data_IF_335877295270
#
_entry.id   IF_335877295270
#
_cell.length_a   1.000
_cell.length_b   1.000
_cell.length_c   1.000
_cell.angle_alpha   90.00
_cell.angle_beta   90.00
_cell.angle_gamma   90.00
#
_symmetry.space_group_name_H-M   'P 1'
#
loop_
_entity.id
_entity.type
_entity.pdbx_description
1 polymer ?
#
# COMPACT_ATOMS: atom_id res chain seq x y z
N UNK A 1 24.58 -55.13 -13.49
CA UNK A 1 24.33 -54.98 -12.20
C UNK A 1 24.83 -53.49 -12.06
N UNK A 2 25.96 -52.94 -12.67
CA UNK A 2 26.23 -51.21 -12.51
C UNK A 2 25.52 -50.42 -13.37
N UNK A 3 24.95 -51.02 -14.78
CA UNK A 3 24.02 -50.40 -15.79
C UNK A 3 22.37 -50.24 -14.93
N UNK A 4 22.20 -50.58 -14.18
CA UNK A 4 20.59 -50.65 -13.62
C UNK A 4 21.07 -49.57 -12.03
N UNK A 5 22.05 -50.12 -11.54
CA UNK A 5 22.60 -48.81 -10.16
C UNK A 5 22.63 -47.31 -10.86
N UNK A 6 23.14 -47.16 -12.01
CA UNK A 6 23.25 -45.79 -12.75
C UNK A 6 21.74 -44.87 -13.45
N UNK A 7 20.75 -45.73 -13.63
CA UNK A 7 19.27 -45.54 -14.01
C UNK A 7 18.65 -45.27 -13.08
N UNK A 8 19.17 -46.33 -11.20
CA UNK A 8 18.14 -45.33 -10.35
C UNK A 8 18.48 -44.23 -9.86
N UNK A 9 19.85 -43.96 -9.45
CA UNK A 9 20.49 -42.88 -9.37
C UNK A 9 19.63 -41.61 -10.54
N UNK A 10 19.60 -41.51 -11.51
CA UNK A 10 18.74 -40.57 -12.82
C UNK A 10 17.85 -40.45 -12.07
N UNK A 11 16.66 -41.40 -11.79
CA UNK A 11 15.24 -41.22 -11.95
C UNK A 11 15.16 -40.49 -10.39
N UNK A 12 16.15 -40.87 -9.66
CA UNK A 12 16.12 -39.75 -7.85
C UNK A 12 16.58 -38.84 -7.80
N UNK A 13 17.52 -38.47 -9.07
CA UNK A 13 17.70 -36.62 -9.04
C UNK A 13 16.46 -36.11 -10.13
N UNK A 14 16.07 -36.88 -10.80
CA UNK A 14 15.09 -36.39 -11.30
C UNK A 14 13.37 -36.08 -10.92
N UNK A 15 13.58 -37.34 -9.86
CA UNK A 15 12.51 -36.62 -8.81
C UNK A 15 12.65 -35.52 -7.72
N UNK A 16 14.37 -35.10 -7.74
CA UNK A 16 14.04 -34.27 -6.47
C UNK A 16 13.86 -32.56 -7.02
N UNK A 17 14.72 -32.98 -8.42
CA UNK A 17 14.27 -32.13 -9.67
C UNK A 17 12.70 -31.64 -9.46
N UNK A 18 11.79 -32.18 -9.52
CA UNK A 18 10.16 -31.54 -9.75
C UNK A 18 9.64 -31.06 -8.41
N UNK A 19 10.60 -31.32 -7.37
CA UNK A 19 10.04 -30.62 -5.95
C UNK A 19 10.65 -29.29 -5.53
N UNK A 20 11.97 -28.81 -6.49
CA UNK A 20 12.15 -27.56 -6.30
C UNK A 20 11.70 -26.88 -7.45
N UNK A 21 10.54 -26.97 -7.93
CA UNK A 21 10.19 -26.30 -8.95
C UNK A 21 8.71 -25.72 -9.25
N UNK A 22 8.16 -26.16 -8.16
CA UNK A 22 6.74 -25.19 -8.20
C UNK A 22 7.04 -23.86 -7.36
N UNK A 23 6.61 -22.66 -8.56
CA UNK A 23 6.36 -21.73 -7.80
C UNK A 23 5.18 -21.62 -6.64
N UNK A 24 5.38 -20.72 -5.58
CA UNK A 24 5.03 -20.60 -4.29
C UNK A 24 3.93 -20.29 -5.38
N UNK A 25 2.53 -21.26 -5.10
CA UNK A 25 0.70 -20.92 -4.64
C UNK A 25 0.35 -19.78 -3.77
N UNK A 26 -0.63 -18.98 -4.42
CA UNK A 26 -1.62 -18.19 -3.47
C UNK A 26 -1.79 -19.38 -2.84
N UNK A 27 -1.16 -19.15 -0.87
CA UNK A 27 -1.85 -19.54 0.08
C UNK A 27 -2.67 -19.22 0.96
N UNK A 28 -3.21 -18.10 0.76
CA UNK A 28 -4.37 -17.68 0.86
C UNK A 28 -4.92 -16.16 0.35
N UNK A 29 -6.60 -16.39 -0.44
CA UNK A 29 -6.76 -15.05 -0.20
C UNK A 29 -7.91 -14.88 0.13
N UNK A 30 -8.30 -13.29 0.54
CA UNK A 30 -9.36 -12.90 0.87
C UNK A 30 -9.91 -11.67 -0.23
N UNK A 31 -11.01 -11.33 -0.06
CA UNK A 31 -11.69 -10.17 -0.44
C UNK A 31 -12.19 -8.76 0.46
N UNK A 32 -11.37 -7.73 0.52
CA UNK A 32 -11.65 -6.42 1.36
C UNK A 32 -12.60 -5.93 0.28
N UNK A 33 -13.82 -5.15 0.55
CA UNK A 33 -14.97 -4.48 0.02
C UNK A 33 -15.34 -3.33 0.72
N UNK A 34 -14.69 -2.55 -0.17
CA UNK A 34 -15.32 -0.79 0.42
C UNK A 34 -17.24 -1.01 0.75
N UNK A 35 -17.51 -0.24 1.58
CA UNK A 35 -19.37 -0.85 1.90
C UNK A 35 -19.71 0.61 1.00
N UNK A 36 -20.03 0.42 -0.41
CA UNK A 36 -21.09 0.92 -1.08
C UNK A 36 -22.40 1.02 -0.17
N UNK A 37 -22.58 2.29 -0.20
CA UNK A 37 -23.79 3.31 0.43
C UNK A 37 -25.16 3.26 -0.95
N UNK A 38 -24.34 3.21 -2.13
CA UNK A 38 -25.37 3.03 -3.65
C UNK A 38 -25.49 1.79 -4.27
N UNK A 39 -24.94 0.58 -3.44
CA UNK A 39 -24.88 -0.73 -4.19
C UNK A 39 -24.38 -0.96 -5.40
N UNK A 40 -23.44 -0.13 -5.90
CA UNK A 40 -22.79 0.16 -7.04
C UNK A 40 -21.56 -0.62 -6.63
N UNK A 41 -20.92 -2.07 -7.03
CA UNK A 41 -19.42 -2.88 -6.94
C UNK A 41 -18.74 -1.83 -7.38
N UNK A 42 -17.70 -1.28 -5.95
CA UNK A 42 -16.66 -0.47 -6.67
C UNK A 42 -15.46 -1.48 -6.72
N UNK A 43 -14.72 -1.13 -7.65
CA UNK A 43 -13.35 -1.18 -8.10
C UNK A 43 -12.52 -0.83 -6.44
N UNK A 44 -11.52 -1.93 -6.24
CA UNK A 44 -10.88 -1.24 -5.44
C UNK A 44 -9.11 -1.76 -5.77
N UNK A 45 -8.35 -0.90 -5.89
CA UNK A 45 -7.02 -1.18 -6.14
C UNK A 45 -6.04 -0.71 -5.27
N UNK A 46 -5.17 -1.87 -4.89
CA UNK A 46 -4.44 -2.06 -3.38
C UNK A 46 -3.19 -1.46 -4.69
N UNK A 47 -2.24 -0.34 -4.02
CA UNK A 47 -1.13 0.43 -4.15
C UNK A 47 0.15 0.48 -3.68
N UNK A 48 0.00 -0.18 -2.22
CA UNK A 48 0.78 -0.10 -1.10
C UNK A 48 -0.06 -0.98 -0.06
N UNK A 49 1.48 -2.06 0.63
CA UNK A 49 1.27 -2.20 1.69
C UNK A 49 2.08 -3.37 2.29
N UNK A 50 2.14 -3.25 4.20
CA UNK A 50 2.99 -3.87 4.78
C UNK A 50 2.40 -4.34 5.74
N UNK A 51 3.46 -5.57 6.18
CA UNK A 51 3.28 -6.06 7.56
C UNK A 51 3.60 -5.14 8.51
N UNK A 52 2.66 -5.23 9.32
CA UNK A 52 3.23 -4.22 10.78
C UNK A 52 4.04 -5.56 12.06
N UNK A 53 4.71 -4.91 12.75
CA UNK A 53 5.96 -5.81 14.26
C UNK A 53 5.05 -6.99 14.80
N UNK A 54 3.80 -6.62 14.79
CA UNK A 54 2.38 -8.14 15.36
C UNK A 54 1.99 -8.91 14.43
N UNK A 55 2.08 -9.18 13.69
CA UNK A 55 1.67 -9.52 12.41
C UNK A 55 1.02 -9.40 11.41
N UNK A 56 -0.23 -8.25 12.11
CA UNK A 56 -0.92 -7.70 11.29
C UNK A 56 -0.69 -6.74 10.19
N UNK A 57 -1.78 -6.89 9.15
CA UNK A 57 -1.48 -6.36 7.91
C UNK A 57 -2.06 -4.83 7.59
N UNK A 58 -1.55 -3.89 6.83
CA UNK A 58 -2.15 -2.65 6.36
C UNK A 58 -1.74 -2.27 5.16
N UNK A 59 -2.89 -2.49 3.82
CA UNK A 59 -2.66 -1.68 2.74
C UNK A 59 -3.39 -0.25 2.45
N UNK A 60 -2.96 0.37 1.55
CA UNK A 60 -3.24 1.52 1.11
C UNK A 60 -3.98 1.35 -0.71
N UNK A 61 -4.57 1.99 -0.95
CA UNK A 61 -5.53 2.26 -2.34
C UNK A 61 -6.27 2.95 -2.82
N UNK A 62 -7.40 2.79 -3.95
CA UNK A 62 -8.25 3.37 -4.14
C UNK A 62 -9.50 2.74 -4.15
N UNK A 63 -10.59 3.13 -3.96
CA UNK A 63 -11.79 3.12 -3.58
C UNK A 63 -12.73 3.86 -5.12
N UNK A 64 -13.80 3.02 -5.79
CA UNK A 64 -14.19 3.81 -6.68
C UNK A 64 -15.67 3.84 -6.68
N UNK A 65 -16.10 4.91 -5.93
CA UNK A 65 -18.03 4.90 -6.20
C UNK A 65 -18.47 6.65 -5.79
N UNK A 66 -19.49 6.65 -6.17
CA UNK A 66 -18.98 7.67 -8.16
C UNK A 66 -17.61 8.45 -8.20
N UNK A 67 -17.35 8.66 -6.95
CA UNK A 67 -15.55 9.21 -6.77
C UNK A 67 -14.70 8.29 -6.47
N UNK A 68 -13.81 8.90 -6.78
CA UNK A 68 -12.09 7.85 -6.58
C UNK A 68 -11.66 8.39 -5.34
N UNK A 69 -11.59 7.39 -3.79
CA UNK A 69 -11.55 7.74 -2.58
C UNK A 69 -10.27 6.98 -2.44
N UNK A 70 -9.66 7.29 -1.33
CA UNK A 70 -8.25 6.50 -0.98
C UNK A 70 -8.73 5.65 0.05
N UNK A 71 -8.46 4.20 0.12
CA UNK A 71 -8.87 3.10 0.63
C UNK A 71 -8.25 2.51 1.29
N UNK A 72 -7.85 2.55 2.99
CA UNK A 72 -7.40 2.15 3.87
C UNK A 72 -7.90 0.76 4.20
N UNK A 73 -6.97 -0.41 4.19
CA UNK A 73 -7.62 -1.94 4.96
C UNK A 73 -6.67 -2.04 5.57
N UNK A 74 -7.12 -2.33 7.17
CA UNK A 74 -6.05 -3.14 8.04
C UNK A 74 -6.55 -4.53 8.28
N UNK A 75 -5.91 -5.28 8.73
CA UNK A 75 -6.19 -6.45 8.77
C UNK A 75 -5.53 -7.13 10.30
N UNK A 76 -6.08 -8.34 10.91
CA UNK A 76 -5.00 -8.78 11.90
C UNK A 76 -4.09 -10.14 11.00
N UNK A 77 -3.07 -10.60 11.60
CA UNK A 77 -2.52 -11.95 10.95
C UNK A 77 -2.95 -13.15 9.80
N UNK A 78 -4.45 -12.90 10.50
CA UNK A 78 -5.05 -14.15 9.54
C UNK A 78 -5.90 -13.60 8.35
N UNK A 79 -5.92 -12.53 8.35
CA UNK A 79 -6.64 -11.51 7.43
C UNK A 79 -7.94 -11.14 7.76
N UNK A 80 -8.59 -11.19 8.84
CA UNK A 80 -9.33 -10.89 9.42
C UNK A 80 -9.45 -8.98 9.56
N UNK A 81 -10.40 -8.73 9.54
CA UNK A 81 -10.51 -7.15 8.95
C UNK A 81 -10.80 -6.26 10.55
N UNK A 82 -9.67 -5.55 10.85
CA UNK A 82 -10.00 -4.97 12.02
C UNK A 82 -10.91 -3.75 11.79
N UNK A 83 -9.75 -2.79 10.89
CA UNK A 83 -10.64 -2.17 9.81
C UNK A 83 -10.62 -1.87 8.73
N UNK A 84 -11.82 -0.69 8.00
CA UNK A 84 -11.45 0.03 6.90
C UNK A 84 -12.05 1.50 7.21
N UNK A 85 -11.14 2.30 6.03
CA UNK A 85 -11.68 3.66 6.11
C UNK A 85 -11.40 3.82 4.42
N UNK A 86 -12.42 4.84 4.10
CA UNK A 86 -12.64 5.67 3.07
C UNK A 86 -11.92 7.56 3.51
N UNK A 87 -11.30 7.83 2.55
CA UNK A 87 -11.11 9.26 2.48
C UNK A 87 -10.83 9.91 1.69
N UNK A 88 -11.60 11.39 1.61
CA UNK A 88 -11.94 11.96 0.37
C UNK A 88 -11.93 13.77 0.94
N UNK A 89 -11.75 14.59 0.42
CA UNK A 89 -11.76 15.93 0.32
C UNK A 89 -13.07 16.32 0.05
N UNK A 90 -14.15 16.47 0.70
CA UNK A 90 -15.21 17.22 0.53
C UNK A 90 -16.24 16.98 -0.74
N UNK A 91 -17.20 16.25 -0.52
CA UNK A 91 -18.40 15.71 -2.27
C UNK A 91 -18.33 16.68 -2.94
N UNK A 92 -18.52 17.92 -2.04
CA UNK A 92 -19.09 18.79 -3.15
C UNK A 92 -18.10 19.82 -3.87
N UNK A 93 -16.62 19.26 -3.83
CA UNK A 93 -15.64 20.19 -4.77
C UNK A 93 -15.00 19.24 -5.78
N UNK A 94 -15.78 18.06 -6.08
CA UNK A 94 -15.71 16.79 -6.92
C UNK A 94 -14.06 16.62 -6.87
N UNK A 95 -13.73 16.21 -5.90
CA UNK A 95 -12.35 15.74 -5.62
C UNK A 95 -11.69 14.28 -5.42
N UNK A 96 -10.79 13.73 -6.27
CA UNK A 96 -10.50 12.49 -6.12
C UNK A 96 -9.49 12.67 -5.76
N UNK A 97 -9.51 11.35 -4.38
CA UNK A 97 -8.16 10.98 -3.77
C UNK A 97 -7.59 9.16 -4.23
N UNK A 98 -6.36 9.64 -3.98
CA UNK A 98 -5.58 7.98 -4.36
C UNK A 98 -4.64 7.62 -3.22
N UNK A 99 -4.60 7.20 -2.26
CA UNK A 99 -3.24 6.79 -1.60
C UNK A 99 -2.27 5.96 -2.55
N UNK A 100 -1.29 5.84 -2.35
CA UNK A 100 -0.03 5.12 -3.63
C UNK A 100 0.55 4.54 -2.74
N UNK A 101 1.40 5.34 -1.33
CA UNK A 101 2.48 4.52 -0.36
C UNK A 101 1.65 4.84 1.27
N UNK A 102 2.03 3.90 1.94
CA UNK A 102 1.41 4.16 3.24
C UNK A 102 2.55 3.80 4.10
N UNK A 103 3.10 4.59 4.95
CA UNK A 103 4.16 4.36 6.06
C UNK A 103 3.97 4.14 7.68
N UNK A 104 4.24 3.44 8.46
CA UNK A 104 3.58 3.32 9.82
C UNK A 104 4.85 4.14 10.69
N UNK A 105 3.93 4.75 11.31
CA UNK A 105 4.17 6.06 12.62
C UNK A 105 5.00 4.99 13.75
N UNK A 106 5.81 6.10 14.59
CA UNK A 106 6.26 5.36 15.92
C UNK A 106 5.25 5.37 17.01
N UNK A 107 4.28 6.38 17.09
CA UNK A 107 3.34 6.24 17.80
C UNK A 107 2.22 5.22 17.62
N UNK A 108 1.99 4.66 16.26
CA UNK A 108 1.29 3.84 15.70
C UNK A 108 0.01 3.86 15.25
N UNK A 109 0.47 5.24 14.32
CA UNK A 109 -0.77 5.90 13.65
C UNK A 109 0.22 5.27 12.04
N UNK A 110 -0.60 6.24 10.96
CA UNK A 110 0.22 6.09 9.58
C UNK A 110 0.35 7.28 8.68
N UNK A 111 1.11 7.47 8.04
CA UNK A 111 1.21 8.78 7.06
C UNK A 111 0.81 7.85 5.86
N UNK A 112 0.11 8.21 4.68
CA UNK A 112 -0.20 7.98 3.48
C UNK A 112 -0.08 9.02 2.44
N UNK A 113 0.85 8.68 1.18
CA UNK A 113 0.95 9.55 0.31
C UNK A 113 -0.07 9.05 -0.76
N UNK A 114 -0.37 10.03 -1.81
CA UNK A 114 -0.91 10.07 -2.90
C UNK A 114 -1.00 11.32 -3.62
N UNK A 115 -2.20 11.41 -4.79
CA UNK A 115 -2.33 12.27 -5.12
C UNK A 115 -4.03 12.66 -4.86
N UNK A 116 -4.15 14.05 -4.91
CA UNK A 116 -5.69 14.68 -4.81
C UNK A 116 -5.89 15.41 -6.07
N UNK A 117 -7.25 15.41 -6.66
CA UNK A 117 -7.73 16.25 -7.89
C UNK A 117 -8.65 17.28 -6.58
N UNK A 118 -8.67 18.70 -6.54
CA UNK A 118 -9.68 19.53 -6.16
C UNK A 118 -9.55 20.26 -7.02
N UNK A 119 -11.20 20.87 -7.53
CA UNK A 119 -11.08 22.14 -8.19
C UNK A 119 -10.81 21.64 -9.60
N UNK A 120 -10.36 20.76 -10.38
CA UNK A 120 -9.54 20.47 -11.40
C UNK A 120 -8.24 20.55 -11.52
N UNK A 121 -7.66 20.71 -10.37
CA UNK A 121 -6.04 21.05 -10.35
C UNK A 121 -5.83 19.88 -9.61
N UNK A 122 -5.03 18.69 -9.91
CA UNK A 122 -4.19 18.00 -9.52
C UNK A 122 -2.89 18.43 -8.38
N UNK A 123 -2.54 17.84 -7.51
CA UNK A 123 -1.73 17.62 -6.87
C UNK A 123 -1.53 16.22 -5.71
N UNK A 124 -0.10 16.75 -5.19
CA UNK A 124 -0.05 15.78 -4.05
C UNK A 124 -0.96 15.89 -2.59
N UNK A 125 -1.21 14.57 -2.37
CA UNK A 125 -2.26 14.62 -1.30
C UNK A 125 -1.48 13.92 0.07
N UNK A 126 -1.12 14.73 0.89
CA UNK A 126 -0.35 13.95 2.12
C UNK A 126 -1.71 13.40 3.24
N UNK A 127 -1.88 12.56 3.95
CA UNK A 127 -3.10 12.41 5.09
C UNK A 127 -1.91 11.46 6.31
N UNK A 128 -2.33 12.10 7.51
CA UNK A 128 -1.90 11.61 8.99
C UNK A 128 -3.35 11.22 9.38
N UNK A 129 -2.90 9.74 9.93
CA UNK A 129 -4.16 9.14 10.34
C UNK A 129 -3.51 7.88 12.16
N UNK A 130 -4.51 8.09 12.93
CA UNK A 130 -4.04 7.31 14.11
C UNK A 130 -4.21 5.53 14.27
N UNK A 131 -3.95 5.17 14.75
CA UNK A 131 -4.05 3.70 15.01
C UNK A 131 -5.33 2.74 14.40
N UNK A 132 -6.33 3.77 14.83
CA UNK A 132 -7.59 3.23 14.43
C UNK A 132 -8.35 4.14 13.02
N UNK A 133 -7.24 4.60 12.13
CA UNK A 133 -7.68 4.98 10.97
C UNK A 133 -8.20 6.01 11.20
N UNK A 134 -8.25 6.83 12.34
CA UNK A 134 -8.85 8.55 12.35
C UNK A 134 -8.15 9.41 11.74
N UNK A 135 -8.76 10.82 11.27
CA UNK A 135 -7.72 11.64 10.53
C UNK A 135 -7.20 12.41 11.55
N UNK A 136 -6.34 12.41 11.61
CA UNK A 136 -5.41 13.46 12.63
C UNK A 136 -5.10 15.06 11.17
N UNK A 137 -4.58 14.72 10.55
CA UNK A 137 -4.73 16.05 9.84
C UNK A 137 -4.08 15.82 8.12
N UNK A 138 -4.46 16.38 7.37
CA UNK A 138 -4.47 16.37 5.88
C UNK A 138 -4.24 17.52 5.12
N UNK A 139 -3.03 17.45 4.08
CA UNK A 139 -2.42 18.52 3.22
C UNK A 139 -2.42 18.31 1.72
N UNK A 140 -3.10 19.37 1.10
CA UNK A 140 -2.35 18.93 -0.38
C UNK A 140 -2.03 20.23 -0.50
N UNK A 141 -0.72 20.00 -1.71
CA UNK A 141 0.49 20.59 -2.54
C UNK A 141 0.03 20.40 -3.74
N UNK A 142 -0.47 21.91 -4.12
CA UNK A 142 -0.57 22.32 -5.92
C UNK A 142 0.58 23.49 -5.88
N UNK A 143 1.35 23.21 -7.50
CA UNK A 143 1.73 23.88 -8.06
C UNK A 143 3.39 23.99 -8.44
N UNK A 144 3.36 22.52 -8.96
CA UNK A 144 4.92 21.79 -9.68
C UNK A 144 4.17 20.87 -10.24
N UNK A 145 4.72 20.37 -11.56
CA UNK A 145 4.91 18.79 -12.32
C UNK A 145 4.87 18.02 -11.27
N UNK A 146 4.30 17.52 -10.75
CA UNK A 146 4.56 16.37 -9.91
C UNK A 146 4.31 15.38 -10.60
N UNK A 147 4.82 14.24 -10.73
CA UNK A 147 5.14 13.34 -11.22
C UNK A 147 4.36 12.20 -10.49
N UNK A 148 5.50 12.36 -9.31
CA UNK A 148 4.92 11.23 -8.18
C UNK A 148 5.35 11.99 -6.72
N UNK A 149 4.34 10.95 -5.97
CA UNK A 149 4.55 11.61 -4.72
C UNK A 149 5.06 9.64 -3.50
N UNK A 150 5.77 9.94 -2.86
CA UNK A 150 6.42 8.68 -1.96
C UNK A 150 7.01 9.56 -0.45
N UNK A 151 6.33 8.12 0.35
CA UNK A 151 7.08 8.41 2.41
C UNK A 151 8.36 7.52 2.02
N UNK A 152 9.36 7.96 2.55
CA UNK A 152 10.39 7.38 2.96
C UNK A 152 11.10 7.87 4.19
N UNK A 153 11.34 6.31 4.63
CA UNK A 153 11.79 6.82 6.09
C UNK A 153 13.35 6.83 6.11
N UNK A 154 13.91 7.49 6.58
CA UNK A 154 15.65 7.76 6.38
C UNK A 154 16.28 6.82 7.35
N UNK A 155 16.56 6.36 6.22
CA UNK A 155 17.94 5.27 6.56
C UNK A 155 18.82 5.94 7.03
N UNK A 156 19.35 6.42 7.83
CA UNK A 156 20.65 7.42 7.89
C UNK A 156 21.71 6.28 7.21
N UNK A 157 22.11 6.85 6.04
CA UNK A 157 23.22 7.08 5.42
C UNK A 157 23.42 7.74 3.88
N UNK A 158 23.87 9.17 3.94
CA UNK A 158 24.21 9.75 3.09
C UNK A 158 24.74 8.96 1.39
N UNK A 159 23.69 9.90 0.01
CA UNK A 159 24.74 10.18 -0.93
C UNK A 159 24.44 8.91 -2.25
N UNK A 160 23.98 9.55 -3.18
CA UNK A 160 24.00 8.76 -4.17
C UNK A 160 22.36 8.09 -5.01
N UNK A 161 21.78 8.22 -5.41
CA UNK A 161 21.65 9.16 -7.14
C UNK A 161 20.38 9.90 -7.71
N UNK A 162 20.61 10.78 -8.28
CA UNK A 162 19.63 11.41 -9.50
C UNK A 162 18.51 10.42 -10.10
N UNK A 163 17.48 11.07 -10.33
CA UNK A 163 16.49 11.68 -11.68
C UNK A 163 15.22 12.13 -10.93
N UNK A 164 14.56 12.90 -11.97
CA UNK A 164 13.81 14.01 -11.71
C UNK A 164 12.23 13.37 -10.92
N UNK A 165 12.63 13.39 -9.36
CA UNK A 165 11.46 13.35 -8.53
C UNK A 165 11.53 14.32 -7.30
N UNK A 166 10.67 14.88 -7.38
CA UNK A 166 10.83 16.02 -6.13
C UNK A 166 10.65 15.38 -4.96
N UNK A 167 11.44 15.11 -4.18
CA UNK A 167 11.48 14.55 -2.82
C UNK A 167 10.81 15.30 -1.84
N UNK A 168 9.77 14.87 -1.42
CA UNK A 168 8.69 14.93 -0.03
C UNK A 168 9.82 14.58 1.07
N UNK A 169 10.76 14.92 1.46
CA UNK A 169 10.73 13.88 2.94
C UNK A 169 10.32 14.80 4.03
N UNK A 170 9.39 14.20 4.32
CA UNK A 170 8.89 14.96 6.19
C UNK A 170 9.86 14.66 7.15
N UNK A 171 10.72 15.71 7.12
CA UNK A 171 11.55 15.93 8.24
C UNK A 171 10.78 15.81 9.90
N UNK A 172 11.64 14.38 9.94
CA UNK A 172 10.63 13.51 11.38
C UNK A 172 11.55 14.60 13.04
N UNK A 173 11.43 16.14 12.82
CA UNK A 173 12.34 16.82 13.65
C UNK A 173 11.69 17.99 14.44
N UNK A 174 10.61 18.63 13.89
CA UNK A 174 9.79 19.62 14.85
C UNK A 174 8.22 19.36 15.69
N UNK A 175 7.71 18.50 15.62
CA UNK A 175 6.49 17.55 16.30
C UNK A 175 6.69 17.32 17.53
N UNK A 176 7.48 18.03 18.57
CA UNK A 176 7.20 17.53 19.91
C UNK A 176 5.69 17.88 20.32
#
# INVERSE_FOLDING_TARGET
MKIFLRILTIIIILSFVSVFGQEPGITWSKFYRPNSTLGIQTMAVAYDGHQLPNGDLISVGMSVNPFIMAYIVKTNSDGDTLWTKEYFTDVFNYGSFTGTDIERANDGGFFIAGYGTRQATTGIWILRVDANGDSLWSTYYTGGNVDTAYITRDIENNSRQRNHYTWFSCWWNNLR
#
